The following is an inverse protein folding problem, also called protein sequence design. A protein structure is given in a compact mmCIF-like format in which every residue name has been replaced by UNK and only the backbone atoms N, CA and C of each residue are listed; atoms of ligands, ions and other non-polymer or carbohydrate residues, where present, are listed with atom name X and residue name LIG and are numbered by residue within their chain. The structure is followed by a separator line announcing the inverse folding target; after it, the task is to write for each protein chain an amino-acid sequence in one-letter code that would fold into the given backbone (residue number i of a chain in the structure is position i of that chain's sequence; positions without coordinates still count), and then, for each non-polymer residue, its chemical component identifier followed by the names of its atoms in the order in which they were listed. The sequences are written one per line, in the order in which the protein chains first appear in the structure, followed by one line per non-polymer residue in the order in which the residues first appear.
data_IF_621729461307
#
_entry.id   IF_621729461307
#
_cell.length_a   1.000
_cell.length_b   1.000
_cell.length_c   1.000
_cell.angle_alpha   90.00
_cell.angle_beta   90.00
_cell.angle_gamma   90.00
#
_symmetry.space_group_name_H-M   'P 1'
#
loop_
_entity.id
_entity.type
_entity.pdbx_description
1 polymer ?
#
# COMPACT_ATOMS: atom_id res chain seq x y z
N UNK A 1 -23.66 -36.73 47.65
CA UNK A 1 -22.78 -35.51 46.89
C UNK A 1 -22.19 -36.36 45.94
N UNK A 2 -22.20 -36.26 44.40
CA UNK A 2 -21.86 -36.17 43.46
C UNK A 2 -20.42 -35.31 42.80
N UNK A 3 -19.44 -36.03 42.48
CA UNK A 3 -18.38 -35.38 42.06
C UNK A 3 -18.83 -34.56 40.38
N UNK A 4 -18.26 -33.47 40.38
CA UNK A 4 -18.84 -32.62 38.86
C UNK A 4 -17.98 -33.69 37.81
N UNK A 5 -19.13 -33.85 36.78
CA UNK A 5 -18.50 -34.44 35.52
C UNK A 5 -17.68 -33.71 34.92
N UNK A 6 -16.36 -33.98 34.34
CA UNK A 6 -15.43 -33.09 33.74
C UNK A 6 -15.67 -32.84 32.38
N UNK A 7 -16.28 -31.68 32.03
CA UNK A 7 -16.34 -31.07 30.65
C UNK A 7 -15.72 -31.64 29.44
N UNK A 8 -16.15 -32.02 28.26
CA UNK A 8 -15.62 -32.47 27.24
C UNK A 8 -14.76 -31.79 26.89
N UNK A 9 -13.90 -31.55 25.75
CA UNK A 9 -12.60 -31.19 24.93
C UNK A 9 -13.13 -30.54 24.13
N UNK A 10 -14.21 -30.89 23.66
CA UNK A 10 -15.40 -29.93 22.78
C UNK A 10 -16.04 -29.28 23.54
N UNK A 11 -16.22 -29.08 24.84
CA UNK A 11 -17.10 -28.03 25.67
C UNK A 11 -16.24 -27.31 25.94
N UNK A 12 -14.72 -27.60 26.45
CA UNK A 12 -13.74 -26.52 26.33
C UNK A 12 -13.59 -25.63 25.28
N UNK A 13 -13.69 -26.04 24.13
CA UNK A 13 -13.37 -25.80 23.07
C UNK A 13 -14.75 -24.83 22.70
N UNK A 14 -15.70 -25.30 22.49
CA UNK A 14 -17.01 -24.19 22.89
C UNK A 14 -16.83 -22.67 23.38
N UNK A 15 -16.26 -23.18 24.81
CA UNK A 15 -16.03 -22.05 25.92
C UNK A 15 -15.01 -20.74 24.91
N UNK A 16 -13.58 -21.29 24.68
CA UNK A 16 -13.12 -20.58 23.96
C UNK A 16 -13.18 -19.54 23.09
N UNK A 17 -14.55 -19.96 22.07
CA UNK A 17 -14.76 -19.03 21.00
C UNK A 17 -16.14 -18.48 21.02
N UNK A 18 -16.98 -18.29 22.23
CA UNK A 18 -17.91 -17.96 22.63
C UNK A 18 -17.66 -16.09 23.56
N UNK A 19 -16.39 -16.25 23.40
CA UNK A 19 -16.38 -14.93 24.30
C UNK A 19 -15.53 -14.09 23.52
N UNK A 20 -15.44 -13.51 22.18
CA UNK A 20 -14.30 -12.63 21.66
C UNK A 20 -14.96 -12.24 20.26
N UNK A 21 -16.02 -12.53 20.32
CA UNK A 21 -17.09 -11.09 19.26
C UNK A 21 -18.04 -10.91 19.99
N UNK A 22 -17.96 -10.47 21.00
CA UNK A 22 -19.16 -9.47 21.14
C UNK A 22 -19.34 -8.06 20.52
N UNK A 23 -19.81 -8.56 19.15
CA UNK A 23 -20.65 -7.34 18.08
C UNK A 23 -21.04 -6.35 19.25
N UNK A 24 -19.87 -5.44 18.84
CA UNK A 24 -20.53 -3.85 19.58
C UNK A 24 -21.36 -3.49 18.03
N UNK A 25 -22.41 -4.04 17.66
CA UNK A 25 -23.74 -3.07 17.33
C UNK A 25 -25.15 -3.30 17.80
N UNK A 26 -25.23 -2.31 18.37
CA UNK A 26 -26.87 -1.66 19.11
C UNK A 26 -27.24 -2.08 18.05
N UNK A 27 -28.17 -2.86 17.98
CA UNK A 27 -29.38 -3.32 17.50
C UNK A 27 -30.14 -1.76 17.28
N UNK A 28 -30.14 -0.62 16.53
CA UNK A 28 -30.33 0.51 16.69
C UNK A 28 -29.80 1.75 16.43
N UNK A 29 -27.99 1.55 16.37
CA UNK A 29 -27.24 2.80 15.93
C UNK A 29 -27.76 2.88 14.29
N UNK A 30 -28.49 3.97 13.68
CA UNK A 30 -28.38 4.51 12.56
C UNK A 30 -26.94 4.24 11.77
N UNK A 31 -26.84 3.13 11.22
CA UNK A 31 -25.67 2.78 10.39
C UNK A 31 -26.08 4.42 9.25
N UNK A 32 -24.97 5.55 9.66
CA UNK A 32 -24.56 6.17 8.76
C UNK A 32 -23.67 5.38 7.61
N UNK A 33 -23.87 5.10 6.73
CA UNK A 33 -23.53 4.28 5.81
C UNK A 33 -22.56 5.97 5.26
N UNK A 34 -21.44 5.40 5.49
CA UNK A 34 -19.82 6.59 5.66
C UNK A 34 -20.37 6.88 4.16
N UNK A 35 -20.66 8.25 3.55
CA UNK A 35 -21.59 8.79 2.32
C UNK A 35 -20.33 8.24 1.45
N UNK A 36 -20.40 7.26 0.34
CA UNK A 36 -19.84 6.44 -0.18
C UNK A 36 -19.52 7.36 -1.54
N UNK A 37 -19.64 8.51 -1.46
CA UNK A 37 -19.56 9.64 -2.57
C UNK A 37 -18.23 10.47 -3.22
N UNK A 38 -17.02 10.22 -2.45
CA UNK A 38 -15.85 10.27 -2.98
C UNK A 38 -14.95 9.31 -3.25
N UNK A 39 -15.01 8.81 -4.56
CA UNK A 39 -13.38 8.55 -5.32
C UNK A 39 -12.65 7.53 -5.13
N UNK A 40 -12.92 6.00 -5.69
CA UNK A 40 -12.19 4.95 -6.26
C UNK A 40 -11.34 5.35 -6.79
N UNK A 41 -11.44 6.11 -7.22
CA UNK A 41 -10.32 6.64 -8.23
C UNK A 41 -9.08 6.94 -7.75
N UNK A 42 -8.56 7.73 -6.70
CA UNK A 42 -7.93 8.44 -6.55
C UNK A 42 -6.87 7.07 -5.47
N UNK A 43 -7.65 6.45 -4.71
CA UNK A 43 -6.63 4.81 -4.39
C UNK A 43 -5.92 4.55 -5.05
N UNK A 44 -6.13 4.10 -6.71
CA UNK A 44 -5.79 3.32 -7.72
C UNK A 44 -4.12 4.24 -7.98
N UNK A 45 -4.59 5.19 -8.18
CA UNK A 45 -3.49 6.19 -8.65
C UNK A 45 -2.19 6.44 -7.68
N UNK A 46 -3.03 6.25 -5.84
CA UNK A 46 -1.64 6.44 -5.35
C UNK A 46 -0.73 4.98 -5.05
N UNK A 47 -1.66 3.77 -5.34
CA UNK A 47 -0.65 2.57 -5.25
C UNK A 47 0.32 2.42 -6.08
N UNK A 48 -0.46 3.26 -7.71
CA UNK A 48 0.55 3.26 -8.77
C UNK A 48 1.65 4.08 -8.59
N UNK A 49 1.37 4.99 -8.21
CA UNK A 49 2.88 5.98 -7.58
C UNK A 49 3.73 5.15 -6.57
N UNK A 50 3.29 4.99 -5.42
CA UNK A 50 4.06 3.96 -4.50
C UNK A 50 5.02 2.67 -5.20
N UNK A 51 4.23 1.77 -6.43
CA UNK A 51 4.93 1.09 -6.68
C UNK A 51 6.23 1.77 -7.81
N UNK A 52 5.65 2.61 -8.84
CA UNK A 52 6.85 2.80 -9.12
C UNK A 52 7.63 3.97 -8.80
N UNK A 53 7.54 4.65 -7.26
CA UNK A 53 8.39 4.70 -6.49
C UNK A 53 9.36 3.60 -5.78
N UNK A 54 9.02 2.47 -5.41
CA UNK A 54 9.29 1.44 -5.05
C UNK A 54 10.30 1.06 -5.87
N UNK A 55 10.02 0.80 -7.16
CA UNK A 55 10.74 0.28 -8.75
C UNK A 55 12.01 1.55 -8.88
N UNK A 56 11.92 2.54 -8.66
CA UNK A 56 12.77 3.49 -8.99
C UNK A 56 13.84 3.12 -7.94
N UNK A 57 13.12 2.89 -6.25
CA UNK A 57 14.51 2.99 -5.47
C UNK A 57 15.51 1.17 -5.58
N UNK A 58 14.70 0.13 -5.96
CA UNK A 58 15.32 -0.62 -6.14
C UNK A 58 15.97 -0.84 -7.19
N UNK A 59 16.01 0.04 -8.11
CA UNK A 59 17.31 -0.04 -9.41
C UNK A 59 18.41 1.05 -8.48
N UNK A 60 17.89 1.85 -8.08
CA UNK A 60 19.41 2.57 -7.50
C UNK A 60 20.08 1.92 -6.42
N UNK A 61 19.51 1.52 -5.59
CA UNK A 61 19.59 0.07 -4.46
C UNK A 61 20.50 -1.03 -5.57
N UNK A 62 20.56 -1.28 -6.37
CA UNK A 62 21.03 -2.81 -7.34
C UNK A 62 22.44 -1.81 -8.26
N UNK A 63 21.80 -0.78 -8.89
CA UNK A 63 23.26 0.23 -9.34
C UNK A 63 24.01 0.64 -8.04
N UNK A 64 24.25 1.05 -6.96
CA UNK A 64 24.85 1.25 -6.23
C UNK A 64 25.63 -0.14 -5.32
N UNK A 65 24.92 -1.44 -5.63
CA UNK A 65 24.98 -2.41 -4.74
C UNK A 65 25.17 -2.14 -3.48
N UNK A 66 23.99 -1.43 -2.75
CA UNK A 66 23.93 -1.36 -1.45
C UNK A 66 22.94 -2.88 -0.87
N UNK A 67 23.68 -3.37 -0.09
CA UNK A 67 23.29 -4.23 0.35
C UNK A 67 21.78 -4.18 0.97
N UNK A 68 20.99 -5.00 1.27
CA UNK A 68 19.66 -5.05 2.21
C UNK A 68 19.87 -5.05 3.44
N UNK A 69 21.34 -5.23 4.07
CA UNK A 69 21.44 -5.54 5.98
C UNK A 69 22.14 -3.91 5.88
N UNK A 70 22.48 -2.92 4.94
CA UNK A 70 22.88 -1.64 4.99
C UNK A 70 21.83 -0.95 5.99
N UNK A 71 20.48 -1.19 5.62
CA UNK A 71 19.08 -0.02 6.35
C UNK A 71 19.27 1.11 6.10
N UNK A 72 19.58 1.63 4.92
CA UNK A 72 19.94 2.88 4.38
C UNK A 72 18.42 3.12 4.24
N UNK A 73 18.16 4.44 4.89
CA UNK A 73 16.88 5.25 4.49
C UNK A 73 16.76 6.04 2.79
N UNK A 74 15.89 5.95 2.23
CA UNK A 74 15.76 5.93 0.69
C UNK A 74 16.16 7.62 0.65
N UNK A 75 16.58 8.44 1.45
CA UNK A 75 16.81 9.75 0.77
C UNK A 75 18.21 9.76 0.59
N UNK A 76 19.17 9.13 1.97
CA UNK A 76 20.40 8.63 1.28
C UNK A 76 20.99 7.93 0.63
N UNK A 77 20.09 6.75 -0.03
CA UNK A 77 20.22 6.27 -1.30
C UNK A 77 20.03 7.66 -2.04
N UNK A 78 19.15 7.67 -2.22
CA UNK A 78 18.68 9.19 -3.57
C UNK A 78 20.37 10.00 -3.46
N UNK A 79 20.57 10.89 -2.44
CA UNK A 79 21.79 11.26 -2.50
C UNK A 79 23.02 10.84 -2.85
N UNK A 80 23.33 9.71 -2.41
CA UNK A 80 24.45 8.89 -2.88
C UNK A 80 23.99 8.74 -4.61
N UNK A 81 23.14 8.41 -5.28
CA UNK A 81 22.50 8.65 -6.64
C UNK A 81 23.16 9.57 -7.19
N UNK A 82 22.94 10.65 -6.51
CA UNK A 82 22.88 12.23 -6.66
C UNK A 82 21.73 12.66 -8.10
N UNK A 83 20.30 11.79 -7.61
CA UNK A 83 19.31 12.21 -8.08
C UNK A 83 18.14 12.51 -7.87
N UNK A 84 17.64 13.22 -8.06
CA UNK A 84 15.64 13.26 -7.18
C UNK A 84 14.81 12.27 -8.28
N UNK A 85 13.99 11.83 -7.34
CA UNK A 85 13.11 10.80 -8.06
C UNK A 85 12.62 11.17 -9.67
N UNK A 86 13.06 10.61 -11.02
CA UNK A 86 12.73 11.43 -12.24
C UNK A 86 11.78 10.61 -13.01
N UNK A 87 11.37 9.14 -12.24
CA UNK A 87 10.39 8.19 -13.13
C UNK A 87 9.62 9.04 -13.08
N UNK A 88 8.48 9.06 -12.06
CA UNK A 88 7.30 9.68 -12.01
C UNK A 88 7.16 11.02 -12.91
N UNK A 89 8.23 11.65 -12.56
CA UNK A 89 8.28 13.05 -13.95
C UNK A 89 8.57 12.63 -15.18
N UNK A 90 9.03 11.69 -14.99
CA UNK A 90 9.40 11.60 -16.76
C UNK A 90 7.84 11.05 -17.40
N UNK A 91 7.19 10.07 -16.78
CA UNK A 91 5.93 9.65 -17.42
C UNK A 91 5.16 10.37 -17.42
N UNK A 92 4.63 11.84 -16.11
CA UNK A 92 3.85 12.80 -16.60
C UNK A 92 4.13 13.95 -17.41
N UNK A 93 5.67 14.05 -17.64
CA UNK A 93 6.22 15.29 -18.61
C UNK A 93 5.69 14.33 -19.82
N UNK A 94 5.52 12.73 -20.24
CA UNK A 94 5.34 12.19 -21.08
C UNK A 94 3.67 12.04 -21.87
N UNK A 95 2.76 11.61 -20.82
CA UNK A 95 1.19 12.17 -21.01
C UNK A 95 0.96 13.13 -20.87
N UNK A 96 1.28 14.29 -20.44
CA UNK A 96 1.56 15.73 -20.89
C UNK A 96 1.37 16.05 -22.17
N UNK A 97 2.82 15.97 -22.68
CA UNK A 97 3.12 15.93 -23.96
C UNK A 97 2.04 15.18 -24.96
N UNK A 98 1.57 13.70 -24.90
CA UNK A 98 0.42 13.25 -25.22
C UNK A 98 -1.00 13.70 -25.64
N UNK A 99 -0.84 14.49 -24.25
CA UNK A 99 -2.40 15.22 -24.19
C UNK A 99 -2.18 16.45 -25.20
N UNK A 100 -1.42 17.41 -25.30
CA UNK A 100 -1.11 18.23 -25.71
C UNK A 100 -0.54 18.54 -27.06
N UNK A 101 -0.83 17.33 -27.64
CA UNK A 101 -0.60 17.29 -29.30
C UNK A 101 0.95 17.12 -30.31
N UNK A 102 1.71 17.85 -29.07
CA UNK A 102 3.11 18.21 -30.03
C UNK A 102 3.93 17.30 -29.74
N UNK A 103 3.88 16.55 -30.91
CA UNK A 103 4.85 15.51 -31.49
C UNK A 103 6.03 15.91 -32.16
N UNK A 104 7.12 16.84 -31.10
CA UNK A 104 8.23 17.44 -31.32
C UNK A 104 9.00 15.91 -32.56
N UNK A 105 8.81 16.40 -33.86
CA UNK A 105 9.87 15.90 -34.85
C UNK A 105 11.54 16.17 -34.49
N UNK A 106 12.18 15.81 -33.85
CA UNK A 106 13.43 15.65 -33.60
C UNK A 106 13.72 14.55 -34.35
N UNK A 107 13.67 14.10 -35.47
CA UNK A 107 14.60 12.92 -36.47
C UNK A 107 15.33 14.40 -37.08
N UNK A 108 16.74 14.38 -36.69
CA UNK A 108 17.93 15.14 -37.26
C UNK A 108 18.46 13.95 -37.82
N UNK A 109 18.51 14.15 -39.14
CA UNK A 109 18.97 13.80 -39.92
C UNK A 109 20.40 13.87 -40.39
#
# INVERSE_FOLDING_TARGET
MAPPRKRSLSDRIRCMFRGRYRSRSRPGDPFEEPDIDEQPQKHLLEQIQNKLEATEMWFLRRMLRIPWTAKKTNEKVLNEANKRRLLVRTIRKRDEKRKTGTFGNNRKV
#
